data_IF_217206240281
#
_entry.id   IF_217206240281
#
_cell.length_a   1.000
_cell.length_b   1.000
_cell.length_c   1.000
_cell.angle_alpha   90.00
_cell.angle_beta   90.00
_cell.angle_gamma   90.00
#
_symmetry.space_group_name_H-M   'P 1'
#
loop_
_entity.id
_entity.type
_entity.pdbx_description
1 polymer ?
#
# COMPACT_ATOMS: atom_id res chain seq x y z
N UNK A 1 -10.17 4.53 -3.44
CA UNK A 1 -10.10 2.98 -3.01
C UNK A 1 -8.70 2.63 -2.90
N UNK A 2 -7.86 2.66 -3.48
CA UNK A 2 -6.50 2.15 -3.77
C UNK A 2 -5.60 2.51 -2.54
N UNK A 3 -5.72 4.04 -2.67
CA UNK A 3 -5.02 5.25 -1.49
C UNK A 3 -5.42 4.62 -0.34
N UNK A 4 -6.65 4.93 -0.19
CA UNK A 4 -7.16 3.76 1.67
C UNK A 4 -6.43 3.13 1.73
N UNK A 5 -5.87 1.87 0.99
CA UNK A 5 -5.18 0.97 1.18
C UNK A 5 -3.65 0.82 2.46
N UNK A 6 -2.92 2.12 1.70
CA UNK A 6 -1.67 2.42 1.64
C UNK A 6 -1.35 3.28 3.06
N UNK A 7 -2.54 4.84 2.64
CA UNK A 7 -2.91 4.89 4.19
C UNK A 7 -3.37 4.30 5.36
N UNK A 8 -3.95 3.43 5.44
CA UNK A 8 -4.09 2.61 6.35
C UNK A 8 -2.75 1.64 6.93
N UNK A 9 -2.27 1.04 6.12
CA UNK A 9 -0.65 0.67 6.55
C UNK A 9 0.01 1.40 7.22
N UNK A 10 0.12 3.19 6.97
CA UNK A 10 1.29 3.69 7.79
C UNK A 10 0.14 4.23 8.57
N UNK A 11 -0.73 4.38 8.97
CA UNK A 11 -1.61 4.13 10.30
C UNK A 11 -1.41 3.10 11.32
N UNK A 12 -1.70 1.63 10.56
CA UNK A 12 -1.30 1.04 11.08
C UNK A 12 0.24 0.56 11.85
N UNK A 13 1.10 1.24 11.12
CA UNK A 13 2.72 1.36 11.00
C UNK A 13 3.30 2.47 12.77
N UNK A 14 2.32 3.62 12.43
CA UNK A 14 2.83 4.69 13.63
C UNK A 14 1.88 3.99 14.81
N UNK A 15 1.12 2.64 15.16
CA UNK A 15 0.06 2.49 16.21
C UNK A 15 1.47 1.57 16.86
N UNK A 16 1.89 0.44 15.67
CA UNK A 16 2.47 -0.27 16.31
C UNK A 16 3.97 0.21 16.56
N UNK A 17 4.49 0.99 16.05
CA UNK A 17 5.86 1.61 16.76
C UNK A 17 5.55 2.21 18.01
N UNK A 18 4.40 2.75 17.96
CA UNK A 18 4.13 3.74 19.54
C UNK A 18 3.90 2.58 20.68
N UNK A 19 3.03 1.20 20.38
CA UNK A 19 3.32 0.13 20.80
C UNK A 19 4.78 -0.26 21.45
N UNK A 20 5.74 0.06 21.10
CA UNK A 20 6.93 -0.74 20.61
C UNK A 20 7.34 -2.34 20.39
N UNK A 21 5.98 -2.75 18.92
CA UNK A 21 6.28 -3.59 18.84
C UNK A 21 7.76 -4.06 18.06
N UNK A 22 8.02 -5.17 17.64
CA UNK A 22 9.18 -5.83 17.19
C UNK A 22 9.20 -5.77 15.89
N UNK A 23 9.97 -5.70 14.94
CA UNK A 23 9.71 -5.59 13.39
C UNK A 23 9.07 -7.05 12.62
N UNK A 24 9.56 -8.01 13.35
CA UNK A 24 9.01 -9.32 13.20
C UNK A 24 7.35 -9.47 13.35
N UNK A 25 7.01 -8.94 14.53
CA UNK A 25 6.16 -9.03 14.92
C UNK A 25 4.95 -8.03 14.10
N UNK A 26 5.50 -6.74 13.33
CA UNK A 26 4.48 -5.97 12.40
C UNK A 26 4.01 -6.28 11.47
N UNK A 27 4.93 -7.03 10.70
CA UNK A 27 4.64 -8.15 9.64
C UNK A 27 3.62 -8.96 10.05
N UNK A 28 3.61 -9.74 10.56
CA UNK A 28 2.55 -10.94 11.57
C UNK A 28 1.21 -10.18 11.62
N UNK A 29 1.61 -8.89 12.56
CA UNK A 29 0.20 -8.00 12.86
C UNK A 29 -0.80 -7.40 10.96
N UNK A 30 0.39 -6.87 10.63
CA UNK A 30 -0.09 -6.08 9.14
C UNK A 30 -0.81 -7.46 8.33
N UNK A 31 -0.09 -8.62 8.18
CA UNK A 31 -0.55 -9.22 7.25
C UNK A 31 -1.66 -9.92 7.94
N UNK A 32 -2.36 -9.82 8.96
CA UNK A 32 -3.03 -10.50 10.00
C UNK A 32 -4.29 -9.41 9.10
N UNK A 33 -3.88 -8.18 9.52
CA UNK A 33 -5.07 -6.84 8.36
C UNK A 33 -5.59 -7.33 7.01
N UNK A 34 -4.49 -8.00 6.78
CA UNK A 34 -4.89 -7.91 5.34
C UNK A 34 -6.57 -8.71 4.91
N UNK A 35 -6.93 -8.36 3.83
CA UNK A 35 -8.69 -8.64 4.05
C UNK A 35 -8.33 -8.68 1.96
N UNK A 36 -9.45 -9.45 1.54
CA UNK A 36 -9.85 -10.24 0.01
C UNK A 36 -8.92 -10.24 -0.58
N UNK A 37 -8.45 -9.96 -1.92
CA UNK A 37 -7.53 -9.55 -2.46
C UNK A 37 -6.05 -9.53 -1.96
N UNK A 38 -5.85 -8.63 -0.64
CA UNK A 38 -4.90 -8.75 -0.51
C UNK A 38 -4.13 -9.52 0.51
N UNK A 39 -5.28 -10.38 1.24
CA UNK A 39 -4.53 -11.72 1.50
C UNK A 39 -3.90 -12.95 0.91
N UNK A 40 -5.39 -12.84 -0.42
CA UNK A 40 -5.00 -14.14 -1.19
C UNK A 40 -3.06 -13.46 -2.25
N UNK A 41 -3.43 -12.46 -2.26
CA UNK A 41 -1.53 -12.11 -3.02
C UNK A 41 -0.39 -12.40 -2.00
N UNK A 42 -1.22 -12.52 -0.45
CA UNK A 42 -0.10 -12.63 0.90
C UNK A 42 0.30 -13.92 1.09
N UNK A 43 -0.70 -15.05 0.75
CA UNK A 43 -0.44 -15.88 0.75
C UNK A 43 0.51 -16.62 -0.12
N UNK A 44 0.58 -16.34 -1.43
CA UNK A 44 1.20 -16.54 -2.48
C UNK A 44 2.98 -15.79 -2.17
N UNK A 45 3.02 -14.57 -1.49
CA UNK A 45 4.27 -14.43 -1.25
C UNK A 45 4.77 -15.16 0.11
N UNK A 46 4.16 -15.87 0.93
CA UNK A 46 4.16 -16.93 1.82
C UNK A 46 4.84 -18.38 1.19
N UNK A 47 4.03 -18.58 -0.10
CA UNK A 47 4.53 -19.73 -0.94
C UNK A 47 6.24 -19.36 -1.59
N UNK A 48 6.55 -18.74 -1.73
CA UNK A 48 7.91 -17.70 -2.32
C UNK A 48 8.99 -17.22 -1.51
N UNK A 49 8.46 -17.18 -0.40
CA UNK A 49 9.91 -16.12 0.86
C UNK A 49 9.50 -16.97 1.96
N UNK A 50 10.89 -16.81 2.73
CA UNK A 50 10.25 -17.56 3.91
C UNK A 50 9.87 -16.02 4.92
N UNK A 51 8.53 -15.91 5.60
CA UNK A 51 8.16 -15.01 6.55
C UNK A 51 9.07 -14.66 7.40
N UNK A 52 9.52 -15.53 8.22
CA UNK A 52 10.47 -15.68 9.20
C UNK A 52 11.87 -14.64 9.03
N UNK A 53 12.01 -14.56 7.90
CA UNK A 53 13.39 -13.66 7.49
C UNK A 53 12.97 -11.92 6.87
N UNK A 54 11.23 -12.11 6.45
CA UNK A 54 10.72 -10.69 5.83
C UNK A 54 11.15 -10.01 6.75
N UNK A 55 12.01 -8.81 6.69
CA UNK A 55 12.07 -7.71 7.46
C UNK A 55 10.51 -7.06 7.48
N UNK A 56 10.38 -5.91 8.16
CA UNK A 56 9.16 -5.00 7.66
C UNK A 56 9.36 -4.19 6.44
N UNK A 57 10.55 -3.45 6.13
CA UNK A 57 10.83 -2.85 5.04
C UNK A 57 10.38 -3.75 3.80
N UNK A 58 10.60 -5.17 3.82
CA UNK A 58 10.56 -6.27 2.53
C UNK A 58 9.02 -6.14 2.38
N UNK A 59 8.26 -6.23 4.05
CA UNK A 59 6.83 -6.19 3.25
C UNK A 59 6.04 -5.24 2.86
N UNK A 60 6.60 -4.21 3.09
CA UNK A 60 6.16 -2.25 2.83
C UNK A 60 6.31 -2.54 1.41
N UNK A 61 7.72 -3.13 0.99
CA UNK A 61 7.79 -3.01 -0.63
C UNK A 61 7.23 -4.12 -1.62
N UNK A 62 7.34 -5.25 -0.89
CA UNK A 62 6.15 -6.16 -1.60
C UNK A 62 4.29 -5.61 -1.53
N UNK A 63 4.28 -4.96 -0.44
CA UNK A 63 3.07 -4.68 -0.37
C UNK A 63 2.70 -2.81 -1.19
N UNK A 64 3.45 -1.83 -1.51
CA UNK A 64 3.65 -1.34 -2.30
C UNK A 64 3.96 -1.69 -3.72
N UNK A 65 4.65 -2.70 -4.05
CA UNK A 65 4.75 -3.51 -5.61
C UNK A 65 3.09 -4.09 -6.02
N UNK A 66 2.77 -4.70 -4.79
CA UNK A 66 1.43 -5.06 -5.24
C UNK A 66 0.25 -4.08 -5.89
N UNK A 67 0.26 -3.02 -4.77
CA UNK A 67 -0.91 -1.96 -4.96
C UNK A 67 -0.32 -0.36 -5.68
N UNK A 68 1.04 -0.60 -6.41
CA UNK A 68 1.68 0.90 -6.67
C UNK A 68 2.52 0.07 -8.08
N UNK A 69 1.93 -1.16 -8.55
CA UNK A 69 3.16 -1.45 -9.75
C UNK A 69 3.22 0.04 -10.58
N UNK A 70 4.46 -0.19 -10.97
CA UNK A 70 4.95 1.39 -11.71
C UNK A 70 4.16 1.53 -13.24
N UNK A 71 3.47 0.25 -13.43
CA UNK A 71 2.21 0.55 -15.02
C UNK A 71 0.96 1.20 -13.99
N UNK A 72 0.94 1.54 -12.97
CA UNK A 72 -0.28 2.39 -12.32
C UNK A 72 0.50 3.33 -12.09
N UNK A 73 1.30 3.80 -11.56
CA UNK A 73 1.85 5.00 -11.27
C UNK A 73 2.40 5.64 -12.72
N UNK A 74 2.57 4.99 -14.13
CA UNK A 74 2.72 5.39 -15.58
C UNK A 74 1.43 5.71 -16.22
N UNK A 75 0.76 4.82 -15.65
CA UNK A 75 -1.18 5.31 -16.37
C UNK A 75 -1.86 6.50 -15.72
N UNK A 76 -1.45 6.88 -13.85
CA UNK A 76 -2.10 7.87 -13.04
C UNK A 76 -0.89 8.90 -13.64
N UNK A 77 0.07 8.65 -13.59
CA UNK A 77 0.99 10.17 -14.56
C UNK A 77 0.58 10.51 -15.97
N UNK A 78 0.18 9.58 -16.95
CA UNK A 78 -0.41 9.42 -18.30
C UNK A 78 -1.57 10.44 -17.78
N UNK A 79 -2.71 9.91 -17.23
CA UNK A 79 -4.01 10.39 -16.77
C UNK A 79 -3.69 12.04 -15.77
N UNK A 80 -3.36 12.04 -15.10
CA UNK A 80 -2.38 13.51 -14.20
C UNK A 80 -1.79 14.50 -15.93
N UNK A 81 -0.76 13.92 -16.42
CA UNK A 81 -0.72 15.02 -17.83
C UNK A 81 -1.45 15.08 -19.05
N UNK A 82 -2.48 13.92 -19.23
CA UNK A 82 -3.60 14.28 -20.00
C UNK A 82 -4.85 15.38 -19.27
N UNK A 83 -4.84 15.01 -18.14
CA UNK A 83 -5.88 16.57 -17.67
C UNK A 83 -5.54 17.91 -17.60
N UNK A 84 -6.20 17.88 -19.04
CA UNK A 84 -6.48 19.51 -18.72
C UNK A 84 -7.13 20.12 -18.41
N UNK A 85 -6.66 21.33 -17.53
CA UNK A 85 -8.25 21.89 -16.66
C UNK A 85 -8.96 22.49 -17.55
N UNK A 86 -9.86 21.39 -17.50
CA UNK A 86 -11.44 22.08 -17.89
C UNK A 86 -11.78 22.57 -16.60
N UNK A 87 -13.91 22.51 -16.73
CA UNK A 87 -14.30 23.02 -15.92
C UNK A 87 -14.76 22.92 -14.88
N UNK A 88 -12.93 21.57 -14.04
CA UNK A 88 -12.71 21.27 -13.14
C UNK A 88 -11.76 21.90 -12.04
N UNK A 89 -12.49 22.21 -10.66
CA UNK A 89 -12.02 22.79 -9.84
C UNK A 89 -10.64 22.64 -9.11
N UNK A 90 -9.53 22.82 -8.59
CA UNK A 90 -8.26 22.24 -8.00
C UNK A 90 -8.32 21.41 -6.79
N UNK A 91 -9.73 21.79 -6.31
CA UNK A 91 -10.45 21.01 -5.20
C UNK A 91 -10.77 19.64 -5.62
N UNK A 92 -11.66 19.67 -6.84
CA UNK A 92 -12.01 18.63 -7.70
C UNK A 92 -11.24 17.32 -7.81
N UNK A 93 -9.74 18.18 -8.60
CA UNK A 93 -8.94 17.41 -9.26
C UNK A 93 -8.19 16.75 -7.78
N UNK A 94 -8.02 17.28 -7.43
CA UNK A 94 -7.07 17.03 -5.55
C UNK A 94 -7.75 15.72 -5.20
N UNK A 95 -9.05 15.85 -4.92
CA UNK A 95 -9.78 14.45 -4.49
C UNK A 95 -10.26 13.54 -5.38
N UNK A 96 -9.79 13.86 -6.41
CA UNK A 96 -10.14 12.48 -7.12
C UNK A 96 -8.24 11.66 -7.43
N UNK A 97 -7.58 12.42 -7.19
CA UNK A 97 -6.01 11.48 -6.60
C UNK A 97 -5.56 11.32 -5.34
N UNK A 98 -6.00 11.98 -4.36
CA UNK A 98 -6.01 11.26 -3.22
C UNK A 98 -6.71 10.14 -3.37
#
# INVERSE_FOLDING_TARGET
MKALKFERLIDIQVILDFMGITERKKVLCSSFALKKDARHWWMTVQMRRDVAAISWQDFVAEFRMMYYNSEILTAQQDEFTSMKQGSMTVLEAVKKFE
#
